data_IF_508245213099
#
_entry.id   IF_508245213099
#
_cell.length_a   1.000
_cell.length_b   1.000
_cell.length_c   1.000
_cell.angle_alpha   90.00
_cell.angle_beta   90.00
_cell.angle_gamma   90.00
#
_symmetry.space_group_name_H-M   'P 1'
#
loop_
_entity.id
_entity.type
_entity.pdbx_description
1 polymer ?
#
# COMPACT_ATOMS: atom_id res chain seq x y z
N UNK A 1 -17.06 -1.61 -24.09
CA UNK A 1 -17.57 -1.96 -22.85
C UNK A 1 -17.16 -1.10 -21.52
N UNK A 2 -18.20 -0.26 -21.39
CA UNK A 2 -18.75 0.78 -20.47
C UNK A 2 -18.46 0.21 -18.92
N UNK A 3 -17.54 -0.16 -18.45
CA UNK A 3 -17.19 -0.25 -16.76
C UNK A 3 -17.58 0.79 -16.11
N UNK A 4 -18.30 0.45 -15.19
CA UNK A 4 -18.23 1.96 -14.25
C UNK A 4 -17.58 2.89 -14.25
N UNK A 5 -18.73 3.92 -14.95
CA UNK A 5 -18.03 5.58 -14.17
C UNK A 5 -18.23 6.13 -12.72
N UNK A 6 -16.89 5.49 -12.21
CA UNK A 6 -16.91 5.69 -10.71
C UNK A 6 -16.08 6.89 -10.39
N UNK A 7 -16.15 7.50 -9.84
CA UNK A 7 -15.67 9.46 -9.36
C UNK A 7 -14.69 8.93 -8.62
N UNK A 8 -13.46 9.67 -9.36
CA UNK A 8 -12.15 9.32 -9.05
C UNK A 8 -11.77 9.77 -6.68
N UNK A 9 -12.79 10.86 -6.67
CA UNK A 9 -12.81 10.99 -5.54
C UNK A 9 -13.46 9.94 -4.67
N UNK A 10 -14.58 9.25 -4.82
CA UNK A 10 -15.03 7.96 -4.44
C UNK A 10 -14.14 7.12 -4.32
N UNK A 11 -13.56 6.36 -5.66
CA UNK A 11 -12.41 5.68 -5.31
C UNK A 11 -11.00 5.54 -4.53
N UNK A 12 -10.48 7.23 -4.48
CA UNK A 12 -10.05 7.46 -3.56
C UNK A 12 -10.47 7.16 -2.02
N UNK A 13 -11.31 7.47 -1.92
CA UNK A 13 -12.40 7.83 -0.56
C UNK A 13 -12.21 6.31 -0.27
N UNK A 14 -12.85 5.57 -0.90
CA UNK A 14 -13.20 3.82 -0.67
C UNK A 14 -11.63 2.95 -0.32
N UNK A 15 -11.03 3.34 -1.43
CA UNK A 15 -9.20 3.18 -0.76
C UNK A 15 -8.59 2.97 0.80
N UNK A 16 -9.24 4.40 0.65
CA UNK A 16 -8.78 4.92 1.86
C UNK A 16 -9.59 3.80 3.18
N UNK A 17 -10.51 4.11 3.30
CA UNK A 17 -11.58 3.46 4.47
C UNK A 17 -10.92 2.40 4.33
N UNK A 18 -10.74 1.43 3.73
CA UNK A 18 -10.46 -0.03 3.60
C UNK A 18 -9.53 -0.31 4.06
N UNK A 19 -8.12 0.88 3.72
CA UNK A 19 -6.89 1.30 4.59
C UNK A 19 -6.95 1.19 6.06
N UNK A 20 -7.69 2.33 6.45
CA UNK A 20 -8.52 2.73 7.97
C UNK A 20 -8.76 1.23 8.24
N UNK A 21 -9.61 0.21 7.37
CA UNK A 21 -10.65 -0.46 8.35
C UNK A 21 -9.31 -1.51 8.37
N UNK A 22 -8.26 -1.88 7.54
CA UNK A 22 -7.41 -3.23 7.68
C UNK A 22 -6.47 -3.25 9.30
N UNK A 23 -6.31 -1.37 9.19
CA UNK A 23 -5.80 -1.07 10.35
C UNK A 23 -6.08 -1.55 11.49
N UNK A 24 -7.40 -1.01 11.32
CA UNK A 24 -8.59 -1.34 12.83
C UNK A 24 -9.17 -2.85 13.66
N UNK A 25 -8.79 -3.67 12.41
CA UNK A 25 -8.81 -4.69 12.22
C UNK A 25 -7.75 -5.95 12.51
N UNK A 26 -6.02 -4.98 12.57
CA UNK A 26 -5.17 -5.33 13.31
C UNK A 26 -5.08 -4.88 14.68
N UNK A 27 -5.24 -3.92 14.54
CA UNK A 27 -5.18 -3.41 16.30
C UNK A 27 -5.48 -4.47 17.30
N UNK A 28 -7.56 -4.50 16.81
CA UNK A 28 -8.38 -5.48 17.76
C UNK A 28 -8.37 -6.62 17.65
N UNK A 29 -7.55 -7.80 16.31
CA UNK A 29 -7.77 -8.90 15.71
C UNK A 29 -6.32 -9.42 15.29
N UNK A 30 -5.28 -8.86 15.74
CA UNK A 30 -3.79 -9.05 15.69
C UNK A 30 -4.44 -10.96 15.26
N UNK A 31 -3.83 -11.73 14.45
CA UNK A 31 -2.98 -10.98 13.59
C UNK A 31 -3.65 -10.65 12.21
N UNK A 32 -4.65 -10.64 12.08
CA UNK A 32 -5.80 -10.68 10.65
C UNK A 32 -5.39 -9.63 9.28
N UNK A 33 -5.29 -7.95 10.70
CA UNK A 33 -5.37 -7.19 9.59
C UNK A 33 -3.10 -6.80 9.00
N UNK A 34 -2.53 -7.86 9.63
CA UNK A 34 -1.29 -8.36 9.30
C UNK A 34 -1.17 -8.76 8.07
N UNK A 35 -1.67 -10.12 8.33
CA UNK A 35 -2.21 -11.48 7.31
C UNK A 35 -2.91 -10.82 5.77
N UNK A 36 -3.83 -9.97 6.13
CA UNK A 36 -4.67 -9.14 5.27
C UNK A 36 -4.09 -8.23 4.41
N UNK A 37 -2.52 -7.55 4.58
CA UNK A 37 -2.01 -6.53 3.90
C UNK A 37 -1.78 -7.06 2.06
N UNK A 38 -1.31 -8.20 2.03
CA UNK A 38 -1.32 -8.08 0.94
C UNK A 38 -2.35 -8.12 -0.01
N UNK A 39 -3.84 -8.57 -0.03
CA UNK A 39 -4.66 -8.50 -0.20
C UNK A 39 -5.74 -6.89 -0.66
N UNK A 40 -5.57 -6.03 0.80
CA UNK A 40 -5.72 -5.20 0.47
C UNK A 40 -5.02 -4.56 -0.06
N UNK A 41 -3.56 -4.16 -0.03
CA UNK A 41 -2.74 -3.68 -1.19
C UNK A 41 -3.13 -3.69 -2.14
N UNK A 42 -3.70 -4.81 -3.06
CA UNK A 42 -3.83 -5.77 -4.14
C UNK A 42 -4.79 -4.39 -4.63
N UNK A 43 -6.22 -5.34 -3.91
CA UNK A 43 -7.47 -4.23 -4.24
C UNK A 43 -7.67 -2.80 -4.03
N UNK A 44 -6.73 -1.96 -2.99
CA UNK A 44 -6.72 -0.42 -2.91
C UNK A 44 -5.78 0.03 -4.67
N UNK A 45 -4.95 -0.98 -4.79
CA UNK A 45 -4.18 -0.23 -5.82
C UNK A 45 -5.23 -0.41 -7.77
N UNK A 46 -5.88 -1.44 -7.11
CA UNK A 46 -6.78 -1.89 -8.46
C UNK A 46 -7.92 -0.68 -8.52
N UNK A 47 -8.52 -0.55 -7.32
CA UNK A 47 -9.37 0.77 -6.87
C UNK A 47 -8.51 1.93 -7.79
N UNK A 48 -7.54 2.57 -7.23
CA UNK A 48 -6.99 3.48 -7.69
C UNK A 48 -6.78 3.20 -9.13
N UNK A 49 -6.10 2.45 -9.96
CA UNK A 49 -5.65 1.96 -11.44
C UNK A 49 -6.69 1.55 -12.03
N UNK A 50 -7.82 1.26 -11.72
CA UNK A 50 -9.31 1.43 -12.09
C UNK A 50 -9.26 2.94 -12.78
N UNK A 51 -9.46 3.55 -11.97
CA UNK A 51 -9.23 5.31 -12.33
C UNK A 51 -8.45 5.99 -12.67
N UNK A 52 -7.18 5.17 -13.33
CA UNK A 52 -6.06 5.76 -14.05
C UNK A 52 -6.57 6.96 -14.59
N UNK A 53 -7.32 6.82 -15.98
CA UNK A 53 -7.28 7.84 -17.14
C UNK A 53 -8.06 9.28 -16.54
N UNK A 54 -8.39 9.05 -14.95
CA UNK A 54 -8.55 10.53 -14.46
C UNK A 54 -7.64 11.01 -13.51
N UNK A 55 -6.16 10.16 -13.40
CA UNK A 55 -5.54 10.73 -13.14
C UNK A 55 -3.88 11.36 -14.00
N UNK A 56 -3.04 11.81 -13.45
CA UNK A 56 -1.77 11.97 -14.31
C UNK A 56 -1.06 11.06 -13.64
N UNK A 57 -0.17 10.24 -14.58
CA UNK A 57 0.86 8.66 -14.32
C UNK A 57 1.71 9.32 -12.77
N UNK A 58 1.95 10.53 -12.46
CA UNK A 58 2.47 10.95 -11.16
C UNK A 58 1.55 11.10 -10.09
N UNK A 59 0.64 11.58 -10.20
CA UNK A 59 -0.59 11.71 -9.25
C UNK A 59 -1.56 10.07 -8.56
N UNK A 60 -1.16 9.25 -10.05
CA UNK A 60 -1.45 7.54 -9.38
C UNK A 60 -0.11 6.98 -9.33
N UNK A 61 0.87 7.17 -9.23
CA UNK A 61 2.03 6.49 -8.56
C UNK A 61 1.93 6.97 -7.52
N UNK A 62 1.64 7.69 -6.90
CA UNK A 62 1.95 8.71 -5.66
C UNK A 62 0.77 8.32 -4.68
N UNK A 63 -0.51 8.24 -5.14
CA UNK A 63 -1.36 8.01 -4.54
C UNK A 63 -1.44 6.17 -3.84
N UNK A 64 -1.49 5.76 -4.87
CA UNK A 64 -0.71 4.05 -4.84
C UNK A 64 0.29 3.96 -3.46
N UNK A 65 1.51 4.70 -3.38
CA UNK A 65 2.78 4.79 -2.16
C UNK A 65 1.90 5.42 -0.93
N UNK A 66 0.95 6.38 -1.00
CA UNK A 66 0.64 7.07 0.03
C UNK A 66 -0.06 5.64 0.38
N UNK A 67 -0.94 4.99 -0.04
CA UNK A 67 -2.02 4.26 0.64
C UNK A 67 -0.95 3.14 1.07
N UNK A 68 -0.42 2.20 0.26
CA UNK A 68 1.31 1.56 0.87
C UNK A 68 1.36 2.04 2.38
N UNK A 69 2.10 3.46 2.09
CA UNK A 69 2.90 3.40 3.49
C UNK A 69 2.02 3.67 4.68
N UNK A 70 0.66 4.31 4.65
CA UNK A 70 -0.08 4.38 5.47
C UNK A 70 -0.77 3.08 5.90
N UNK A 71 -0.66 1.81 5.53
CA UNK A 71 -0.98 0.52 5.58
C UNK A 71 -0.10 0.27 6.68
N UNK A 72 1.05 0.37 5.75
CA UNK A 72 2.49 -0.61 6.55
C UNK A 72 2.95 0.62 7.54
N UNK A 73 2.79 1.71 7.89
CA UNK A 73 2.81 1.92 9.18
C UNK A 73 2.13 2.41 10.10
N UNK A 74 0.33 1.91 9.81
CA UNK A 74 -0.65 1.84 10.81
C UNK A 74 -0.26 0.12 11.16
N UNK A 75 0.03 -0.40 10.21
CA UNK A 75 -0.09 -2.27 10.82
C UNK A 75 0.80 -2.19 11.99
N UNK A 76 2.46 -1.79 11.75
CA UNK A 76 3.19 -1.95 12.53
C UNK A 76 3.21 -1.36 13.51
N UNK A 77 2.33 0.10 13.89
CA UNK A 77 2.34 0.61 14.89
C UNK A 77 0.97 0.18 15.84
N UNK A 78 -0.03 0.19 15.50
CA UNK A 78 -1.02 -0.37 16.25
C UNK A 78 -1.50 -2.49 15.79
N UNK A 79 -1.34 -3.09 15.05
CA UNK A 79 -1.90 -4.00 14.84
C UNK A 79 -0.59 -5.35 15.91
N UNK A 80 -1.77 -5.89 17.06
CA UNK A 80 -1.13 -6.72 18.20
C UNK A 80 -0.24 -6.18 19.01
N UNK A 81 -0.10 -4.62 19.18
CA UNK A 81 0.87 -3.97 19.93
C UNK A 81 2.38 -3.24 19.41
N UNK A 82 2.93 -4.38 20.36
CA UNK A 82 4.71 -4.20 20.48
C UNK A 82 4.57 -5.21 19.70
N UNK A 83 6.33 -5.26 19.11
CA UNK A 83 6.35 -6.47 18.22
C UNK A 83 8.08 -6.67 18.20
N UNK A 84 8.50 -8.16 18.35
CA UNK A 84 9.90 -8.45 18.20
C UNK A 84 10.12 -8.62 17.02
N UNK A 85 11.69 -9.02 17.04
CA UNK A 85 12.11 -9.07 15.50
C UNK A 85 11.27 -10.08 14.50
N UNK A 86 10.79 -11.26 15.36
CA UNK A 86 9.88 -11.74 14.40
C UNK A 86 9.12 -11.50 13.90
N UNK A 87 7.87 -10.76 14.70
CA UNK A 87 6.70 -10.11 14.51
C UNK A 87 7.07 -9.07 13.09
N UNK A 88 8.14 -8.37 13.32
CA UNK A 88 8.33 -7.55 12.46
C UNK A 88 8.58 -7.88 10.99
N UNK A 89 9.13 -9.17 11.01
CA UNK A 89 10.16 -10.16 9.94
C UNK A 89 8.53 -9.91 9.33
N UNK A 90 7.37 -10.95 9.65
CA UNK A 90 5.99 -11.29 9.58
C UNK A 90 5.33 -9.95 8.83
N UNK A 91 5.13 -8.97 9.33
CA UNK A 91 4.38 -7.77 8.85
C UNK A 91 5.34 -7.18 7.45
N UNK A 92 6.93 -7.32 7.62
CA UNK A 92 7.19 -6.89 6.24
C UNK A 92 7.47 -7.85 5.35
N UNK A 93 7.38 -9.10 5.33
CA UNK A 93 6.67 -9.86 4.22
C UNK A 93 5.69 -9.74 3.76
N UNK A 94 4.66 -9.87 4.98
CA UNK A 94 3.52 -9.32 3.85
C UNK A 94 3.37 -8.44 3.31
N UNK A 95 3.76 -7.04 3.56
CA UNK A 95 4.50 -6.13 2.82
C UNK A 95 4.96 -6.14 1.64
N UNK A 96 5.91 -7.22 1.35
CA UNK A 96 6.53 -7.51 0.05
C UNK A 96 5.73 -8.24 -0.40
N UNK A 97 4.51 -9.09 -0.06
CA UNK A 97 3.87 -9.87 -1.09
C UNK A 97 2.37 -9.08 -0.88
N UNK A 98 2.25 -7.82 -0.73
CA UNK A 98 1.57 -7.45 -1.13
C UNK A 98 2.01 -6.30 -2.98
N UNK A 99 3.05 -5.87 -2.47
CA UNK A 99 4.09 -4.98 -3.25
C UNK A 99 4.33 -5.46 -4.79
N UNK A 100 3.94 -6.66 -4.74
CA UNK A 100 3.91 -7.63 -6.04
C UNK A 100 2.82 -7.24 -6.64
N UNK A 101 1.96 -7.73 -6.20
CA UNK A 101 0.43 -7.62 -7.36
C UNK A 101 0.21 -6.20 -7.59
N UNK A 102 0.78 -5.18 -6.25
CA UNK A 102 0.60 -3.48 -6.08
C UNK A 102 0.96 -3.45 -7.63
N UNK A 103 2.47 -3.13 -8.09
CA UNK A 103 3.36 -3.11 -8.43
C UNK A 103 2.71 -3.39 -9.83
N UNK A 104 2.84 -4.79 -10.16
CA UNK A 104 1.79 -5.12 -11.56
C UNK A 104 0.69 -4.32 -12.25
N UNK A 105 -0.30 -4.40 -10.97
CA UNK A 105 -1.23 -3.55 -11.12
C UNK A 105 -1.24 -2.25 -11.62
N UNK A 106 -0.13 -1.57 -10.42
CA UNK A 106 -0.29 0.40 -11.20
C UNK A 106 0.76 0.16 -12.39
N UNK A 107 1.18 -0.66 -13.01
CA UNK A 107 1.99 -1.13 -14.12
C UNK A 107 0.77 -0.75 -15.38
N UNK A 108 0.23 -2.04 -14.97
CA UNK A 108 -1.07 -2.32 -16.03
C UNK A 108 -2.36 -0.77 -15.91
N UNK A 109 -2.61 -0.32 -14.93
CA UNK A 109 -3.03 0.41 -14.65
C UNK A 109 -2.96 2.70 -15.21
N UNK A 110 -1.09 2.04 -15.50
CA UNK A 110 -1.01 3.39 -15.97
C UNK A 110 -1.34 3.36 -17.64
N UNK A 111 -1.41 2.70 -18.47
CA UNK A 111 -2.04 2.95 -20.25
C UNK A 111 -0.81 3.51 -20.75
N UNK A 112 0.30 3.36 -20.70
CA UNK A 112 1.37 4.13 -20.78
C UNK A 112 1.36 3.55 -22.29
N UNK A 113 1.47 4.89 -23.02
CA UNK A 113 1.67 4.36 -24.72
C UNK A 113 2.97 4.58 -24.94
N UNK A 114 3.93 5.78 -24.48
CA UNK A 114 5.35 5.79 -23.99
C UNK A 114 6.12 5.27 -23.07
N UNK A 115 7.34 4.98 -23.66
CA UNK A 115 8.20 4.49 -22.29
C UNK A 115 8.00 5.54 -21.68
N UNK A 116 8.80 6.67 -21.85
CA UNK A 116 8.14 8.05 -20.92
C UNK A 116 6.68 8.15 -19.83
N UNK A 117 6.06 8.10 -19.76
CA UNK A 117 5.24 7.76 -19.46
C UNK A 117 5.01 6.62 -18.08
N UNK A 118 6.38 5.84 -18.11
CA UNK A 118 6.40 4.66 -17.13
C UNK A 118 7.88 5.10 -16.70
N UNK A 119 8.50 6.40 -16.58
CA UNK A 119 9.39 6.57 -15.16
C UNK A 119 8.61 7.30 -14.12
N UNK A 120 7.20 7.24 -14.15
CA UNK A 120 6.84 7.13 -12.78
C UNK A 120 6.66 6.12 -11.75
N UNK A 121 6.80 4.78 -12.46
CA UNK A 121 7.12 3.52 -11.66
C UNK A 121 8.69 3.46 -11.11
N UNK A 122 9.49 4.41 -11.92
CA UNK A 122 10.73 4.83 -11.17
C UNK A 122 10.44 5.38 -9.81
N UNK A 123 9.84 6.45 -9.97
CA UNK A 123 9.65 6.88 -8.60
C UNK A 123 9.08 6.02 -7.69
N UNK A 124 7.83 5.48 -7.93
CA UNK A 124 7.31 4.28 -7.18
C UNK A 124 8.99 3.09 -6.55
N UNK A 125 9.14 2.59 -6.94
CA UNK A 125 10.42 2.07 -6.27
C UNK A 125 11.37 2.86 -5.72
N UNK A 126 11.73 4.09 -6.00
CA UNK A 126 12.38 4.94 -5.00
C UNK A 126 11.92 5.14 -3.88
N UNK A 127 10.38 5.75 -3.48
CA UNK A 127 9.53 6.26 -2.61
C UNK A 127 9.58 4.66 -1.67
N UNK A 128 9.71 3.54 -2.46
CA UNK A 128 9.55 2.08 -1.35
C UNK A 128 10.61 1.89 -0.85
N UNK A 129 12.03 2.26 -1.54
CA UNK A 129 13.38 2.14 -1.08
C UNK A 129 13.72 3.07 0.15
N UNK A 130 12.96 4.20 -0.11
CA UNK A 130 13.33 5.25 1.03
C UNK A 130 12.47 4.51 2.06
N UNK A 131 10.91 4.41 1.89
CA UNK A 131 10.31 4.36 3.14
C UNK A 131 10.25 2.63 3.68
N UNK A 132 10.72 1.60 3.01
CA UNK A 132 11.32 0.35 3.96
C UNK A 132 12.93 1.03 4.34
N UNK A 133 13.97 1.69 4.29
CA UNK A 133 14.45 2.25 4.73
C UNK A 133 14.88 3.05 6.10
N UNK A 134 13.18 3.61 6.17
CA UNK A 134 13.02 4.63 6.85
C UNK A 134 12.04 3.96 8.05
N UNK A 135 10.58 3.35 7.91
CA UNK A 135 10.25 2.79 8.39
C UNK A 135 9.99 0.70 8.62
N UNK A 136 11.34 0.70 8.22
CA UNK A 136 11.79 -0.81 8.32
C UNK A 136 11.62 -1.47 9.34
N UNK A 137 11.76 -0.97 10.26
CA UNK A 137 11.96 -1.31 12.21
C UNK A 137 10.93 -0.23 13.01
N UNK A 138 9.76 0.58 12.48
CA UNK A 138 8.89 0.89 13.12
C UNK A 138 8.05 -0.75 13.78
N UNK A 139 7.94 -0.04 15.17
CA UNK A 139 7.16 -0.24 15.70
C UNK A 139 7.73 -1.49 16.73
N UNK A 140 8.94 -1.92 16.52
CA UNK A 140 9.37 -2.84 17.73
C UNK A 140 9.87 -1.93 19.04
N UNK A 141 10.15 -2.75 19.97
CA UNK A 141 10.31 -2.52 21.51
C UNK A 141 12.08 -2.22 21.34
N UNK A 142 12.61 -1.37 21.14
CA UNK A 142 13.95 -1.23 22.06
C UNK A 142 13.88 -1.46 23.22
N UNK A 143 13.93 -2.75 23.65
CA UNK A 143 14.81 -2.87 25.51
C UNK A 143 15.85 -2.48 25.23
N UNK A 144 15.86 -1.06 25.59
CA UNK A 144 18.09 -0.78 26.26
C UNK A 144 17.24 -1.96 27.62
N UNK A 145 18.71 -2.50 27.34
CA UNK A 145 18.85 -3.81 28.98
C UNK A 145 19.45 -2.46 29.73
#
# INVERSE_FOLDING_TARGET
>A
MSWFKFNKLIGVATAFIIIICNILIGRYFAPAGILMTPIVMAICTLIISLNGDKFNSWTHVTLVYLLLAINDIGIKLYAGGIHDFEGMGWINMMLFLGLMPATLLLAIGLKASKFVERTPILLFVALIAFHLYTFGDLGIERTYL
#
